data_IF_345623637157
#
_entry.id   IF_345623637157
#
_cell.length_a   1.000
_cell.length_b   1.000
_cell.length_c   1.000
_cell.angle_alpha   90.00
_cell.angle_beta   90.00
_cell.angle_gamma   90.00
#
_symmetry.space_group_name_H-M   'P 1'
#
loop_
_entity.id
_entity.type
_entity.pdbx_description
1 polymer ?
#
# COMPACT_ATOMS: atom_id res chain seq x y z
N UNK A 1 18.99 -7.74 -0.68
CA UNK A 1 17.86 -6.94 -1.46
C UNK A 1 16.64 -7.31 -0.64
N UNK A 2 16.42 -5.95 -0.68
CA UNK A 2 15.09 -5.78 0.47
C UNK A 2 13.63 -5.82 -0.93
N UNK A 3 12.42 -6.32 -0.67
CA UNK A 3 11.70 -6.26 -1.41
C UNK A 3 10.69 -4.52 -1.40
N UNK A 4 11.08 -3.62 -1.69
CA UNK A 4 10.20 -2.81 -2.11
C UNK A 4 9.07 -2.85 -1.71
N UNK A 5 8.21 -2.71 -0.60
CA UNK A 5 6.43 -2.55 -0.61
C UNK A 5 6.41 -1.47 -0.48
N UNK A 6 4.92 -1.24 -1.54
CA UNK A 6 4.13 -0.06 -1.37
C UNK A 6 2.79 0.46 -0.43
N UNK A 7 2.73 1.36 0.35
CA UNK A 7 2.06 1.70 0.86
C UNK A 7 1.27 2.63 0.57
N UNK A 8 -0.05 2.57 0.32
CA UNK A 8 -1.25 3.58 -0.17
C UNK A 8 -2.25 3.71 0.52
N UNK A 9 -3.26 4.57 0.48
CA UNK A 9 -4.82 4.37 0.52
C UNK A 9 -5.48 4.71 -0.61
N UNK A 10 -6.81 4.49 -0.93
CA UNK A 10 -7.47 4.87 -2.32
C UNK A 10 -9.19 4.42 -1.63
N UNK A 11 -10.23 5.20 -2.14
CA UNK A 11 -11.29 5.08 -2.36
C UNK A 11 -12.29 3.63 -3.61
N UNK A 12 -11.34 3.75 -4.31
CA UNK A 12 -11.64 2.12 -4.85
C UNK A 12 -10.15 1.55 -5.49
N UNK A 13 -9.70 0.11 -5.00
CA UNK A 13 -8.47 -0.54 -4.96
C UNK A 13 -8.46 -1.01 -5.88
N UNK A 14 -9.88 -1.39 -6.81
CA UNK A 14 -9.58 -2.37 -7.72
C UNK A 14 -8.72 -1.41 -9.38
N UNK A 15 -9.41 -0.48 -9.30
CA UNK A 15 -9.11 0.90 -10.13
C UNK A 15 -7.85 1.08 -9.94
N UNK A 16 -7.10 1.37 -8.70
CA UNK A 16 -5.70 1.99 -7.74
C UNK A 16 -4.88 0.86 -8.70
N UNK A 17 -5.15 -0.51 -8.78
CA UNK A 17 -4.19 -1.53 -9.03
C UNK A 17 -4.43 -1.55 -10.21
N UNK A 18 -5.16 -1.67 -11.19
CA UNK A 18 -5.18 -1.33 -12.40
C UNK A 18 -4.24 -0.01 -12.87
N UNK A 19 -4.54 1.51 -12.73
CA UNK A 19 -3.45 2.47 -13.03
C UNK A 19 -2.48 2.15 -12.56
N UNK A 20 -1.61 1.48 -11.43
CA UNK A 20 -0.22 1.38 -11.21
C UNK A 20 0.38 -0.24 -12.33
N UNK A 21 -0.79 -0.73 -12.11
CA UNK A 21 -0.27 -1.96 -13.06
C UNK A 21 -0.33 -1.49 -14.75
N UNK A 22 -0.80 -0.48 -14.76
CA UNK A 22 -0.38 -0.29 -16.69
C UNK A 22 0.30 1.16 -17.01
N UNK A 23 1.02 1.40 -15.45
CA UNK A 23 2.22 2.55 -15.33
C UNK A 23 2.05 3.73 -15.59
N UNK A 24 0.84 4.30 -15.29
CA UNK A 24 0.62 5.49 -15.01
C UNK A 24 0.86 6.45 -14.00
N UNK A 25 1.43 5.38 -12.52
CA UNK A 25 2.20 6.02 -11.87
C UNK A 25 3.47 5.75 -12.01
N UNK A 26 4.38 7.33 -11.84
CA UNK A 26 5.58 7.43 -11.97
C UNK A 26 6.05 6.51 -11.16
N UNK A 27 5.75 6.90 -9.60
CA UNK A 27 6.88 6.44 -8.74
C UNK A 27 6.59 4.78 -8.69
N UNK A 28 5.43 4.17 -9.05
CA UNK A 28 5.97 2.36 -9.21
C UNK A 28 5.88 1.62 -10.67
N UNK A 29 5.70 2.83 -11.58
CA UNK A 29 5.66 1.89 -12.67
C UNK A 29 7.08 1.31 -13.20
N UNK A 30 8.06 1.34 -12.64
CA UNK A 30 9.39 -0.10 -13.12
C UNK A 30 9.41 -1.10 -11.65
N UNK A 31 8.34 -1.04 -11.00
CA UNK A 31 8.09 -2.33 -10.08
C UNK A 31 6.87 -2.63 -10.43
N UNK A 32 6.26 -2.97 -11.42
CA UNK A 32 5.25 -3.30 -11.81
C UNK A 32 5.14 -5.41 -12.36
N UNK A 33 4.94 -6.11 -12.37
CA UNK A 33 3.16 -5.81 -11.49
C UNK A 33 3.38 -5.43 -10.38
N UNK A 34 2.28 -4.93 -9.76
CA UNK A 34 1.99 -4.95 -8.10
C UNK A 34 0.80 -5.70 -8.42
N UNK A 35 1.18 -6.66 -6.89
CA UNK A 35 0.40 -7.70 -6.36
C UNK A 35 -0.46 -6.84 -4.98
N UNK A 36 -1.55 -7.21 -4.64
CA UNK A 36 -2.11 -6.92 -3.29
C UNK A 36 -2.08 -7.54 -2.38
N UNK A 37 -0.38 -7.43 -1.14
CA UNK A 37 -0.67 -8.45 0.00
C UNK A 37 -1.33 -8.15 0.94
N UNK A 38 -2.20 -6.81 1.34
CA UNK A 38 -3.03 -6.44 2.31
C UNK A 38 -4.06 -5.64 1.63
N UNK A 39 -5.05 -5.56 2.21
CA UNK A 39 -5.27 -4.12 2.08
C UNK A 39 -6.66 -3.98 3.51
N UNK A 40 -7.35 -2.70 3.82
CA UNK A 40 -8.55 -2.78 4.97
C UNK A 40 -8.99 -1.65 4.77
N UNK A 41 -10.22 -1.45 5.27
CA UNK A 41 -11.32 -0.41 4.74
C UNK A 41 -11.88 0.56 5.94
N UNK A 42 -12.24 1.48 5.86
CA UNK A 42 -12.20 2.78 6.96
C UNK A 42 -13.06 4.00 6.45
N UNK A 43 -14.20 4.23 7.51
CA UNK A 43 -15.37 4.94 7.39
C UNK A 43 -15.52 6.29 6.66
N UNK A 44 -13.84 6.86 6.65
CA UNK A 44 -13.03 8.10 6.69
C UNK A 44 -12.08 8.06 5.96
N UNK A 45 -11.78 9.00 4.89
CA UNK A 45 -10.28 9.56 4.58
C UNK A 45 -9.21 9.33 5.41
N UNK A 46 -9.68 10.51 6.11
CA UNK A 46 -8.86 10.40 7.55
C UNK A 46 -8.25 9.41 8.12
N UNK A 47 -9.26 8.48 8.65
CA UNK A 47 -9.16 7.21 9.07
C UNK A 47 -7.40 5.99 8.34
N UNK A 48 -8.07 6.24 7.14
CA UNK A 48 -7.25 5.64 5.73
C UNK A 48 -6.03 6.33 5.90
N UNK A 49 -5.76 7.58 5.95
CA UNK A 49 -4.51 7.95 5.59
C UNK A 49 -3.70 7.84 6.62
N UNK A 50 -4.19 8.26 7.81
CA UNK A 50 -3.84 7.80 9.57
C UNK A 50 -3.26 6.36 9.87
N UNK A 51 -3.62 5.55 8.53
CA UNK A 51 -3.20 4.36 8.61
C UNK A 51 -2.15 3.82 8.36
N UNK A 52 -2.49 4.91 6.77
CA UNK A 52 -1.15 4.69 5.86
C UNK A 52 0.12 5.32 6.29
N UNK A 53 0.31 6.19 7.11
CA UNK A 53 1.66 6.97 7.50
C UNK A 53 1.37 6.03 8.77
N UNK A 54 1.03 5.75 9.71
CA UNK A 54 1.33 4.33 10.30
C UNK A 54 2.32 3.24 10.16
N UNK A 55 1.64 2.72 8.92
CA UNK A 55 2.28 1.92 8.31
C UNK A 55 3.91 2.55 7.04
N UNK A 56 3.57 3.54 7.17
CA UNK A 56 5.47 4.01 6.99
C UNK A 56 5.81 3.91 7.51
N UNK A 57 5.78 4.45 9.26
CA UNK A 57 6.67 4.34 10.36
C UNK A 57 7.69 3.13 10.81
N UNK A 58 8.47 3.12 11.46
CA UNK A 58 8.84 1.79 12.07
C UNK A 58 8.27 1.00 12.99
N UNK A 59 7.34 1.80 13.35
CA UNK A 59 6.29 0.92 14.53
C UNK A 59 5.89 0.20 13.51
N UNK A 60 4.68 0.96 12.55
CA UNK A 60 4.22 -0.08 11.60
C UNK A 60 4.64 -1.36 10.41
N UNK A 61 5.84 -0.59 10.37
CA UNK A 61 6.68 -1.67 9.57
C UNK A 61 6.99 -3.64 10.70
N UNK A 62 6.94 -3.01 11.79
CA UNK A 62 7.24 -3.84 12.51
C UNK A 62 5.81 -4.71 12.82
N UNK A 63 4.88 -3.95 13.26
CA UNK A 63 3.54 -4.79 13.48
C UNK A 63 3.10 -5.25 12.09
N UNK A 64 3.60 -4.73 10.43
CA UNK A 64 3.02 -5.76 9.47
C UNK A 64 4.10 -7.36 9.47
N UNK A 65 5.49 -6.95 9.98
CA UNK A 65 5.96 -8.21 10.25
C UNK A 65 5.46 -9.01 11.18
N UNK A 66 5.44 -8.52 12.29
CA UNK A 66 5.18 -9.69 13.39
C UNK A 66 3.96 -10.07 13.47
N UNK A 67 2.66 -9.68 12.17
CA UNK A 67 1.60 -10.30 11.62
C UNK A 67 2.07 -11.07 10.55
N UNK A 68 3.26 -11.31 9.52
CA UNK A 68 3.08 -12.10 8.84
C UNK A 68 2.74 -11.19 7.24
N UNK A 69 2.06 -10.05 7.49
CA UNK A 69 1.74 -9.35 6.23
C UNK A 69 2.84 -9.39 5.18
N UNK A 70 4.42 -8.84 5.45
CA UNK A 70 5.11 -8.67 4.76
C UNK A 70 6.62 -9.38 5.43
#
# INVERSE_FOLDING_TARGET
MGSTIYYGSTENLEIRLIKHNRGDVKSTKARRPLIIHFFEEFNSRSEAFRREQYYKSVNGYIYLKQNKII
#
